data_IF_614564226449
#
_entry.id   IF_614564226449
#
_cell.length_a   1.000
_cell.length_b   1.000
_cell.length_c   1.000
_cell.angle_alpha   90.00
_cell.angle_beta   90.00
_cell.angle_gamma   90.00
#
_symmetry.space_group_name_H-M   'P 1'
#
loop_
_entity.id
_entity.type
_entity.pdbx_description
1 polymer ?
#
# COMPACT_ATOMS: atom_id res chain seq x y z
N UNK A 1 1.76 36.94 8.64
CA UNK A 1 1.61 35.62 9.25
C UNK A 1 2.00 34.75 7.88
N UNK A 2 3.69 34.50 8.12
CA UNK A 2 4.22 33.57 7.40
C UNK A 2 3.82 32.16 7.49
N UNK A 3 3.53 30.81 6.78
CA UNK A 3 3.21 29.55 7.23
C UNK A 3 4.77 29.47 6.56
N UNK A 4 5.81 29.39 7.60
CA UNK A 4 6.83 29.02 7.50
C UNK A 4 6.76 27.07 7.05
N UNK A 5 6.35 26.90 5.65
CA UNK A 5 6.18 25.62 5.54
C UNK A 5 7.92 24.83 5.92
N UNK A 6 8.04 24.20 6.66
CA UNK A 6 9.66 23.73 7.25
C UNK A 6 9.41 22.71 6.57
N UNK A 7 8.64 22.39 5.59
CA UNK A 7 9.13 21.32 5.15
C UNK A 7 9.42 21.01 3.72
N UNK A 8 10.67 20.32 3.12
CA UNK A 8 11.21 20.45 1.95
C UNK A 8 10.71 19.26 0.84
N UNK A 9 10.86 19.67 -0.17
CA UNK A 9 10.33 18.41 -1.26
C UNK A 9 10.94 18.18 -0.99
N UNK A 10 12.21 17.72 -0.93
CA UNK A 10 13.21 16.36 -0.59
C UNK A 10 12.43 15.42 0.50
N UNK A 11 12.21 15.85 1.90
CA UNK A 11 12.08 15.62 2.53
C UNK A 11 10.03 14.51 2.38
N UNK A 12 9.66 15.47 1.61
CA UNK A 12 7.84 14.77 1.15
C UNK A 12 8.62 13.53 0.03
N UNK A 13 9.28 13.39 -0.82
CA UNK A 13 9.60 12.47 -1.51
C UNK A 13 10.37 11.42 -0.88
N UNK A 14 11.00 11.71 0.07
CA UNK A 14 11.70 10.52 0.88
C UNK A 14 10.69 9.91 1.75
N UNK A 15 9.55 10.66 2.34
CA UNK A 15 8.68 9.60 3.37
C UNK A 15 7.82 9.26 1.66
N UNK A 16 7.37 9.79 0.76
CA UNK A 16 6.79 9.22 -0.08
C UNK A 16 7.32 7.57 -0.65
N UNK A 17 8.63 7.34 -0.51
CA UNK A 17 9.39 6.58 -0.94
C UNK A 17 9.32 5.62 -0.01
N UNK A 18 9.41 6.09 1.49
CA UNK A 18 8.74 4.76 2.44
C UNK A 18 7.00 4.38 2.46
N UNK A 19 6.54 5.31 2.28
CA UNK A 19 5.09 4.37 1.61
C UNK A 19 4.73 3.67 0.49
N UNK A 20 6.12 3.96 -0.43
CA UNK A 20 5.70 3.09 -1.78
C UNK A 20 6.65 1.79 -1.39
N UNK A 21 7.52 1.60 -0.69
CA UNK A 21 8.32 0.87 -0.09
C UNK A 21 7.32 -0.23 0.57
N UNK A 22 6.54 0.30 1.57
CA UNK A 22 5.53 -0.09 2.10
C UNK A 22 4.27 -1.11 1.75
N UNK A 23 4.06 -0.32 0.43
CA UNK A 23 2.85 -0.71 -0.67
C UNK A 23 3.66 -2.24 -1.09
N UNK A 24 5.00 -1.99 -1.45
CA UNK A 24 5.41 -3.08 -2.53
C UNK A 24 5.54 -4.27 -1.19
N UNK A 25 6.28 -4.16 -0.32
CA UNK A 25 6.33 -5.26 0.99
C UNK A 25 5.22 -5.51 0.96
N UNK A 26 4.03 -5.25 1.48
CA UNK A 26 2.67 -5.94 1.62
C UNK A 26 1.64 -6.30 0.08
N UNK A 27 1.96 -5.33 -1.08
CA UNK A 27 2.15 -7.01 -2.29
C UNK A 27 2.90 -7.76 -2.06
N UNK A 28 3.84 -7.84 -2.13
CA UNK A 28 4.40 -9.21 -2.15
C UNK A 28 3.86 -10.49 -0.59
N UNK A 29 3.75 -10.03 0.72
CA UNK A 29 3.34 -10.18 1.21
C UNK A 29 1.77 -10.97 1.06
N UNK A 30 1.06 -10.20 0.69
CA UNK A 30 -0.26 -11.00 0.35
C UNK A 30 0.03 -11.72 -0.73
N UNK A 31 0.93 -11.55 -1.70
CA UNK A 31 0.78 -12.60 -2.82
C UNK A 31 1.49 -13.78 -2.57
N UNK A 32 2.25 -14.01 -1.47
CA UNK A 32 3.28 -14.97 -0.71
C UNK A 32 1.83 -16.25 0.00
N UNK A 33 1.14 -14.74 0.81
CA UNK A 33 0.16 -15.73 1.96
C UNK A 33 -1.16 -16.55 0.81
N UNK A 34 -1.04 -15.74 -0.51
CA UNK A 34 -2.19 -16.22 -1.32
C UNK A 34 -1.94 -17.86 -2.03
N UNK A 35 -0.74 -18.17 -2.10
CA UNK A 35 0.29 -18.86 -3.10
C UNK A 35 -0.38 -20.18 -2.00
N UNK A 36 0.78 -19.63 -1.22
CA UNK A 36 0.82 -20.63 0.27
C UNK A 36 -0.78 -21.37 0.71
N UNK A 37 -1.85 -20.66 0.47
CA UNK A 37 -3.36 -21.10 0.25
C UNK A 37 -3.34 -21.87 -0.90
N UNK A 38 -3.54 -21.36 -2.01
CA UNK A 38 -3.71 -22.13 -2.80
C UNK A 38 -3.20 -23.46 -3.09
N UNK A 39 -1.97 -23.80 -2.46
CA UNK A 39 -1.60 -24.97 -1.97
C UNK A 39 -2.08 -25.98 -1.02
N UNK A 40 -2.66 -25.52 -0.28
CA UNK A 40 -3.79 -26.62 0.74
C UNK A 40 -4.99 -26.80 -0.14
N UNK A 41 -5.34 -25.81 -0.80
CA UNK A 41 -6.94 -26.11 -1.48
C UNK A 41 -7.39 -27.37 -2.19
N UNK A 42 -5.68 -28.43 -2.95
CA UNK A 42 -6.00 -29.78 -3.36
C UNK A 42 -5.66 -30.66 -2.54
N UNK A 43 -4.97 -30.29 -1.48
CA UNK A 43 -5.07 -31.13 0.51
C UNK A 43 -6.33 -31.04 1.31
N UNK A 44 -7.08 -30.53 1.26
CA UNK A 44 -8.04 -30.03 2.29
C UNK A 44 -9.27 -29.91 1.76
N UNK A 45 -10.55 -31.01 2.23
CA UNK A 45 -11.68 -31.14 1.35
C UNK A 45 -12.82 -30.84 2.27
N UNK A 46 -14.04 -30.50 2.13
CA UNK A 46 -15.58 -30.64 3.02
C UNK A 46 -15.63 -28.86 3.23
N UNK A 47 -17.03 -29.22 4.14
CA UNK A 47 -17.50 -27.68 4.28
C UNK A 47 -16.53 -26.92 5.26
N UNK A 48 -15.56 -26.99 5.73
CA UNK A 48 -14.72 -26.55 6.06
C UNK A 48 -13.82 -25.18 5.77
N UNK A 49 -13.49 -25.75 4.69
CA UNK A 49 -12.23 -25.41 3.90
C UNK A 49 -13.46 -23.91 3.06
N UNK A 50 -14.16 -24.33 2.49
CA UNK A 50 -15.16 -23.58 1.63
C UNK A 50 -15.44 -21.75 2.36
N UNK A 51 -15.85 -22.33 4.02
CA UNK A 51 -15.90 -20.85 4.92
C UNK A 51 -14.35 -20.04 5.22
N UNK A 52 -13.68 -21.07 5.36
CA UNK A 52 -12.09 -21.13 5.45
C UNK A 52 -12.06 -19.77 4.30
N UNK A 53 -11.89 -20.18 3.24
CA UNK A 53 -11.56 -19.42 1.66
C UNK A 53 -12.47 -18.48 1.41
N UNK A 54 -13.86 -18.16 1.90
CA UNK A 54 -14.96 -17.30 1.82
C UNK A 54 -13.91 -16.24 2.88
N UNK A 55 -13.64 -16.57 3.94
CA UNK A 55 -12.93 -15.76 4.92
C UNK A 55 -11.81 -14.68 4.50
N UNK A 56 -10.69 -16.04 3.80
CA UNK A 56 -9.52 -15.01 3.26
C UNK A 56 -9.78 -14.20 1.97
N UNK A 57 -10.59 -15.20 1.43
CA UNK A 57 -11.05 -14.22 0.13
C UNK A 57 -11.42 -12.49 0.52
N UNK A 58 -12.00 -12.42 1.72
CA UNK A 58 -12.65 -11.14 2.71
C UNK A 58 -11.41 -10.49 3.12
N UNK A 59 -10.70 -11.29 3.45
CA UNK A 59 -9.07 -10.68 4.31
C UNK A 59 -8.61 -10.13 3.11
N UNK A 60 -8.60 -10.80 2.19
CA UNK A 60 -8.00 -10.20 0.90
C UNK A 60 -7.76 -8.84 0.26
N UNK A 61 -9.14 -8.54 0.30
CA UNK A 61 -9.67 -7.20 0.07
C UNK A 61 -9.20 -5.96 0.85
N UNK A 62 -9.36 -6.64 2.01
CA UNK A 62 -8.77 -5.29 3.05
C UNK A 62 -7.32 -5.21 2.79
N UNK A 63 -6.09 -6.47 2.45
CA UNK A 63 -5.12 -6.43 2.36
C UNK A 63 -4.72 -5.59 1.41
N UNK A 64 -5.47 -5.76 -0.09
CA UNK A 64 -5.44 -4.98 -1.32
C UNK A 64 -5.81 -3.55 -0.84
N UNK A 65 -7.04 -3.23 -0.08
CA UNK A 65 -7.51 -1.72 0.06
C UNK A 65 -6.29 -1.07 0.59
N UNK A 66 -5.24 -1.41 1.85
CA UNK A 66 -4.22 -1.35 2.10
C UNK A 66 -3.36 -0.53 1.40
N UNK A 67 -2.82 -1.55 0.88
CA UNK A 67 -2.32 -1.35 -0.34
C UNK A 67 -2.44 -0.18 -1.54
N UNK A 68 -3.67 -0.53 -1.54
CA UNK A 68 -4.07 1.10 -2.39
C UNK A 68 -3.62 2.22 -1.53
N UNK A 69 -4.33 2.32 -0.18
CA UNK A 69 -4.03 3.12 0.33
C UNK A 69 -2.79 3.68 0.84
N UNK A 70 -1.52 3.16 0.54
CA UNK A 70 0.23 3.34 0.85
C UNK A 70 0.65 4.03 -0.53
N UNK A 71 -0.42 3.75 -2.11
CA UNK A 71 -0.03 3.80 -2.94
C UNK A 71 -0.37 5.61 -3.30
N UNK A 72 -1.88 5.54 -2.38
CA UNK A 72 -2.40 6.73 -3.36
C UNK A 72 -1.82 7.97 -1.88
N UNK A 73 -1.17 7.81 -0.65
CA UNK A 73 -0.27 8.74 -0.14
C UNK A 73 1.07 8.73 -0.54
N UNK A 74 1.58 7.86 -1.45
CA UNK A 74 2.79 7.92 -1.54
C UNK A 74 2.74 9.17 -3.39
N UNK A 75 1.88 8.72 -4.07
CA UNK A 75 1.30 9.72 -4.75
C UNK A 75 0.92 11.08 -4.65
N UNK A 76 0.19 11.65 -4.09
CA UNK A 76 -0.02 13.08 -2.72
C UNK A 76 1.11 13.64 -2.47
N UNK A 77 1.61 12.66 -1.80
CA UNK A 77 2.99 13.75 -1.06
C UNK A 77 4.36 13.98 -2.52
N UNK A 78 4.32 13.38 -3.32
CA UNK A 78 4.95 13.47 -4.45
C UNK A 78 4.47 14.58 -5.47
N UNK A 79 2.64 14.80 -5.31
CA UNK A 79 2.45 15.83 -5.74
C UNK A 79 2.60 16.75 -5.30
N UNK A 80 2.68 16.88 -4.11
CA UNK A 80 2.53 18.11 -2.79
C UNK A 80 4.12 18.76 -3.27
N UNK A 81 5.49 17.51 -3.44
CA UNK A 81 6.49 18.11 -3.45
C UNK A 81 6.70 18.97 -5.01
N UNK A 82 6.56 18.34 -5.49
CA UNK A 82 5.71 19.00 -6.91
C UNK A 82 5.75 20.41 -7.40
N UNK A 83 4.44 20.57 -6.55
CA UNK A 83 4.25 22.18 -6.50
C UNK A 83 5.11 22.99 -5.87
N UNK A 84 5.25 22.20 -4.16
CA UNK A 84 6.74 23.60 -3.97
C UNK A 84 7.37 23.77 -4.55
N UNK A 85 8.37 22.40 -5.29
CA UNK A 85 9.77 22.93 -6.11
C UNK A 85 9.39 23.98 -7.71
N UNK A 86 7.62 24.27 -7.77
CA UNK A 86 7.31 25.25 -8.94
C UNK A 86 6.59 26.04 -8.61
N UNK A 87 6.28 26.31 -7.15
CA UNK A 87 6.35 27.68 -6.71
C UNK A 87 8.00 28.17 -6.28
N UNK A 88 8.44 27.52 -6.09
CA UNK A 88 10.32 28.19 -5.79
C UNK A 88 10.35 28.83 -6.85
N UNK A 89 10.38 27.62 -7.76
CA UNK A 89 10.73 28.47 -9.18
C UNK A 89 10.21 29.73 -9.56
N UNK A 90 9.07 30.33 -9.53
CA UNK A 90 8.94 31.49 -9.65
C UNK A 90 9.31 32.44 -8.88
#
# INVERSE_FOLDING_TARGET
>A
MSMRILVTPEELEGIAQQFKNGSDASRQQTAQLYQALQSLEGKWDGATKKRFFDQFEQSRRHMEAYVQLLDSIDQELRAIATRFRQADAQ
#
